data_IF_347874960584
#
_entry.id   IF_347874960584
#
_cell.length_a   1.000
_cell.length_b   1.000
_cell.length_c   1.000
_cell.angle_alpha   90.00
_cell.angle_beta   90.00
_cell.angle_gamma   90.00
#
_symmetry.space_group_name_H-M   'P 1'
#
loop_
_entity.id
_entity.type
_entity.pdbx_description
1 polymer ?
#
# COMPACT_ATOMS: atom_id res chain seq x y z
N UNK A 1 -22.05 -25.60 -14.29
CA UNK A 1 -20.64 -25.93 -13.97
C UNK A 1 -19.83 -24.57 -13.52
N UNK A 2 -19.88 -24.53 -11.61
CA UNK A 2 -19.13 -23.06 -11.53
C UNK A 2 -17.87 -23.30 -11.80
N UNK A 3 -17.43 -22.60 -13.05
CA UNK A 3 -15.87 -22.19 -13.35
C UNK A 3 -15.11 -21.35 -11.99
N UNK A 4 -14.54 -22.31 -11.26
CA UNK A 4 -13.67 -22.40 -10.22
C UNK A 4 -12.94 -21.56 -10.70
N UNK A 5 -12.67 -19.92 -10.64
CA UNK A 5 -11.84 -18.67 -11.47
C UNK A 5 -10.13 -19.77 -10.71
N UNK A 6 -9.04 -19.14 -11.68
CA UNK A 6 -7.91 -19.37 -10.80
C UNK A 6 -7.53 -19.03 -9.45
N UNK A 7 -7.29 -19.86 -8.99
CA UNK A 7 -6.74 -19.65 -7.36
C UNK A 7 -6.21 -18.20 -7.11
N UNK A 8 -6.61 -17.48 -6.41
CA UNK A 8 -6.31 -15.95 -5.57
C UNK A 8 -4.86 -16.32 -5.43
N UNK A 9 -3.87 -15.43 -6.17
CA UNK A 9 -2.29 -15.48 -5.88
C UNK A 9 -1.96 -14.17 -5.05
N UNK A 10 -0.49 -14.53 -4.50
CA UNK A 10 -0.37 -12.95 -4.05
C UNK A 10 1.00 -12.50 -5.00
N UNK A 11 0.46 -11.25 -4.88
CA UNK A 11 1.16 -10.50 -5.75
C UNK A 11 1.72 -8.97 -4.57
N UNK A 12 2.59 -8.09 -5.36
CA UNK A 12 3.27 -6.87 -4.85
C UNK A 12 2.45 -5.98 -6.08
N UNK A 13 2.64 -4.79 -5.56
CA UNK A 13 2.04 -3.59 -6.05
C UNK A 13 2.28 -2.79 -7.48
N UNK A 14 4.06 -3.34 -7.43
CA UNK A 14 4.48 -3.26 -8.78
C UNK A 14 4.06 -4.36 -9.53
N UNK A 15 3.95 -5.78 -8.87
CA UNK A 15 3.46 -7.02 -9.88
C UNK A 15 2.08 -6.53 -10.61
N UNK A 16 1.61 -5.96 -9.59
CA UNK A 16 -0.51 -5.31 -10.15
C UNK A 16 -0.75 -4.68 -11.45
N UNK A 17 0.34 -3.49 -11.08
CA UNK A 17 1.15 -2.09 -12.40
C UNK A 17 0.96 -2.74 -13.34
N UNK A 18 2.30 -3.96 -13.65
CA UNK A 18 2.43 -4.78 -14.74
C UNK A 18 1.38 -5.14 -15.53
N UNK A 19 0.61 -5.97 -14.65
CA UNK A 19 -1.04 -6.62 -15.23
C UNK A 19 -1.45 -5.44 -15.58
N UNK A 20 -2.10 -4.62 -15.05
CA UNK A 20 -3.24 -3.96 -15.17
C UNK A 20 -2.55 -3.10 -16.48
N UNK A 21 -1.37 -2.22 -16.23
CA UNK A 21 -0.77 -1.86 -17.81
C UNK A 21 -0.63 -2.84 -18.96
N UNK A 22 -0.81 -4.02 -18.68
CA UNK A 22 -0.59 -5.11 -20.35
C UNK A 22 -2.63 -4.98 -20.39
N UNK A 23 -3.44 -5.15 -19.81
CA UNK A 23 -4.90 -5.13 -19.85
C UNK A 23 -4.80 -3.75 -20.66
N UNK A 24 -4.61 -2.61 -19.92
CA UNK A 24 -5.03 -1.48 -20.75
C UNK A 24 -4.48 -1.38 -21.73
N UNK A 25 -3.06 -1.65 -22.20
CA UNK A 25 -2.57 -1.74 -23.12
C UNK A 25 -3.30 -2.43 -24.57
N UNK A 26 -3.77 -3.41 -24.13
CA UNK A 26 -4.53 -4.72 -24.70
C UNK A 26 -6.01 -3.61 -25.46
N UNK A 27 -6.29 -2.99 -24.52
CA UNK A 27 -7.86 -2.44 -24.46
C UNK A 27 -7.56 -1.38 -25.53
N UNK A 28 -6.39 -0.44 -25.58
CA UNK A 28 -5.67 0.66 -26.42
C UNK A 28 -5.58 0.29 -27.86
N UNK A 29 -5.32 -1.33 -28.08
CA UNK A 29 -4.61 -1.81 -29.25
C UNK A 29 -6.19 -1.74 -30.27
N UNK A 30 -5.75 -0.98 -31.85
CA UNK A 30 -6.71 -1.09 -32.94
C UNK A 30 -7.19 -2.87 -33.11
N UNK A 31 -8.41 -3.05 -33.02
CA UNK A 31 -9.32 -4.50 -32.93
C UNK A 31 -10.12 -3.85 -33.75
N UNK A 32 -10.79 -4.84 -34.47
CA UNK A 32 -12.64 -4.61 -35.34
C UNK A 32 -13.57 -5.63 -34.67
N UNK A 33 -13.06 -5.57 -33.16
CA UNK A 33 -14.24 -6.66 -32.62
C UNK A 33 -15.04 -6.45 -31.62
N UNK A 34 -15.67 -4.82 -31.39
CA UNK A 34 -16.91 -4.40 -31.42
C UNK A 34 -16.92 -3.07 -30.15
N UNK A 35 -17.73 -3.01 -29.69
CA UNK A 35 -17.66 -2.03 -29.04
C UNK A 35 -17.08 -2.36 -27.19
N UNK A 36 -16.32 -1.85 -26.93
CA UNK A 36 -15.41 -1.94 -25.68
C UNK A 36 -16.15 -1.61 -24.44
N UNK A 37 -16.14 -2.18 -23.24
CA UNK A 37 -16.14 -1.71 -21.88
C UNK A 37 -15.15 -1.82 -21.15
N UNK A 38 -14.79 -0.87 -20.28
CA UNK A 38 -13.42 -0.99 -19.51
C UNK A 38 -14.03 -0.21 -18.11
N UNK A 39 -14.28 -0.88 -17.15
CA UNK A 39 -14.10 -0.80 -15.58
C UNK A 39 -13.18 -0.57 -14.63
N UNK A 40 -12.52 0.51 -14.23
CA UNK A 40 -11.12 0.37 -13.63
C UNK A 40 -11.46 0.91 -12.08
N UNK A 41 -11.14 0.23 -11.10
CA UNK A 41 -11.43 0.93 -9.90
C UNK A 41 -10.04 1.03 -9.23
N UNK A 42 -9.94 2.28 -8.45
CA UNK A 42 -8.88 3.16 -8.12
C UNK A 42 -8.78 3.30 -6.50
N UNK A 43 -7.98 2.83 -5.40
CA UNK A 43 -8.31 2.33 -4.39
C UNK A 43 -7.89 4.34 -3.59
N UNK A 44 -7.38 4.84 -4.56
CA UNK A 44 -6.98 6.85 -4.07
C UNK A 44 -6.57 7.51 -5.19
N UNK A 45 -7.18 8.94 -5.08
CA UNK A 45 -6.89 9.71 -6.26
C UNK A 45 -5.32 9.81 -7.11
N UNK A 46 -4.28 9.48 -6.18
CA UNK A 46 -3.04 10.08 -6.50
C UNK A 46 -2.64 9.11 -7.41
N UNK A 47 -3.36 7.90 -7.52
CA UNK A 47 -2.94 6.36 -8.26
C UNK A 47 -3.77 6.90 -9.72
N UNK A 48 -4.95 7.36 -9.52
CA UNK A 48 -5.76 7.58 -10.50
C UNK A 48 -5.25 8.57 -11.45
N UNK A 49 -5.21 9.87 -10.54
CA UNK A 49 -4.30 10.68 -11.44
C UNK A 49 -2.97 10.52 -12.33
N UNK A 50 -1.89 9.90 -11.57
CA UNK A 50 -1.14 9.11 -12.44
C UNK A 50 -1.74 8.69 -13.80
N UNK A 51 -2.55 8.06 -13.98
CA UNK A 51 -2.98 7.21 -15.01
C UNK A 51 -4.10 7.93 -15.78
N UNK A 52 -4.07 9.19 -15.77
CA UNK A 52 -5.57 10.04 -16.34
C UNK A 52 -5.30 9.81 -17.54
N UNK A 53 -4.49 10.51 -18.56
CA UNK A 53 -3.56 10.03 -19.84
C UNK A 53 -4.07 8.95 -20.50
N UNK A 54 -3.75 7.97 -19.71
CA UNK A 54 -4.17 6.57 -20.08
C UNK A 54 -5.34 6.49 -20.19
N UNK A 55 -6.68 6.57 -19.56
CA UNK A 55 -8.00 6.74 -19.13
C UNK A 55 -8.68 7.73 -20.32
N UNK A 56 -7.89 8.80 -20.51
CA UNK A 56 -8.25 9.73 -21.55
C UNK A 56 -8.56 9.28 -22.76
N UNK A 57 -6.63 8.52 -23.27
CA UNK A 57 -6.69 7.77 -24.90
C UNK A 57 -8.00 6.31 -24.24
N UNK A 58 -8.33 5.40 -23.07
CA UNK A 58 -9.00 3.74 -23.45
C UNK A 58 -10.91 4.71 -23.22
N UNK A 59 -10.81 6.33 -22.69
CA UNK A 59 -12.50 6.74 -23.16
C UNK A 59 -12.59 6.92 -24.10
N UNK A 60 -11.70 7.42 -24.77
CA UNK A 60 -11.99 7.65 -26.27
C UNK A 60 -12.38 6.83 -27.23
N UNK A 61 -11.87 5.39 -26.86
CA UNK A 61 -11.73 4.21 -27.93
C UNK A 61 -13.20 3.53 -27.40
N UNK A 62 -13.13 3.36 -26.04
CA UNK A 62 -14.30 2.35 -25.51
C UNK A 62 -15.55 3.25 -25.76
N UNK A 63 -16.54 2.12 -25.76
CA UNK A 63 -18.24 2.35 -26.31
C UNK A 63 -18.70 2.89 -24.53
N UNK A 64 -17.92 2.46 -23.67
CA UNK A 64 -18.16 2.87 -21.82
C UNK A 64 -16.85 2.53 -21.19
N UNK A 65 -16.80 3.71 -20.73
CA UNK A 65 -15.84 3.83 -19.06
C UNK A 65 -15.68 3.73 -17.86
N UNK A 66 -15.91 2.77 -17.31
CA UNK A 66 -16.14 3.40 -15.44
C UNK A 66 -14.89 3.65 -14.79
N UNK A 67 -14.83 4.40 -13.97
CA UNK A 67 -13.78 4.90 -12.99
C UNK A 67 -14.37 4.63 -11.84
N UNK A 68 -14.45 3.55 -10.78
CA UNK A 68 -14.67 3.71 -9.20
C UNK A 68 -13.09 4.16 -8.73
N UNK A 69 -13.64 5.26 -7.54
CA UNK A 69 -12.83 5.84 -7.11
C UNK A 69 -13.17 5.55 -5.83
N UNK A 70 -12.40 5.48 -4.42
CA UNK A 70 -12.58 5.71 -3.30
C UNK A 70 -12.75 6.89 -2.88
N UNK A 71 -13.42 7.78 -1.86
CA UNK A 71 -13.64 9.12 -1.50
C UNK A 71 -14.26 9.36 -2.00
N UNK A 72 -13.69 10.49 -2.87
CA UNK A 72 -14.58 11.14 -3.83
C UNK A 72 -14.76 10.49 -5.64
N UNK A 73 -15.55 10.95 -6.01
CA UNK A 73 -15.67 11.06 -7.84
C UNK A 73 -15.00 11.86 -8.50
N UNK A 74 -13.81 11.35 -9.83
CA UNK A 74 -12.74 12.54 -9.99
C UNK A 74 -13.27 13.63 -10.50
N UNK A 75 -12.83 14.89 -10.29
CA UNK A 75 -13.50 16.20 -10.77
C UNK A 75 -12.93 16.56 -12.35
N UNK A 76 -12.32 15.62 -12.97
CA UNK A 76 -12.33 15.89 -14.29
C UNK A 76 -11.88 14.37 -14.79
N UNK A 77 -13.45 13.94 -15.56
CA UNK A 77 -13.14 12.94 -16.26
C UNK A 77 -13.10 13.01 -17.28
N UNK A 78 -12.36 11.80 -18.34
CA UNK A 78 -12.44 12.28 -19.77
C UNK A 78 -13.76 11.74 -20.06
N UNK A 79 -14.22 12.52 -21.33
CA UNK A 79 -15.36 12.52 -22.31
C UNK A 79 -15.79 10.76 -22.86
N UNK A 80 -16.78 10.24 -22.34
CA UNK A 80 -16.97 8.84 -22.17
C UNK A 80 -16.39 8.33 -20.94
N UNK A 81 -16.49 8.41 -19.87
CA UNK A 81 -16.15 7.87 -18.61
C UNK A 81 -17.31 8.30 -17.67
N UNK A 82 -17.04 7.39 -17.00
CA UNK A 82 -18.26 7.58 -15.95
C UNK A 82 -17.84 7.72 -14.24
N UNK A 83 -17.92 8.18 -13.78
CA UNK A 83 -17.08 8.06 -12.09
C UNK A 83 -18.40 7.64 -11.31
N UNK A 84 -17.58 6.93 -9.95
CA UNK A 84 -18.13 6.17 -9.60
C UNK A 84 -17.64 6.55 -7.94
N UNK A 85 -18.03 7.25 -6.96
CA UNK A 85 -17.39 7.73 -6.00
C UNK A 85 -17.59 6.22 -4.90
N UNK A 86 -16.66 5.36 -4.00
CA UNK A 86 -16.61 4.21 -3.48
C UNK A 86 -16.68 4.46 -2.12
N UNK A 87 -17.35 4.51 -1.03
CA UNK A 87 -17.10 4.97 0.29
C UNK A 87 -15.76 3.85 0.60
N UNK A 88 -15.06 4.88 1.85
CA UNK A 88 -13.82 3.93 2.64
C UNK A 88 -13.90 2.69 2.84
N UNK A 89 -15.49 2.20 3.65
CA UNK A 89 -15.71 1.35 4.63
C UNK A 89 -16.47 0.14 3.77
N UNK A 90 -16.52 0.58 2.52
CA UNK A 90 -17.27 -0.99 1.26
C UNK A 90 -15.86 -2.22 1.37
N UNK A 91 -16.32 -2.70 0.98
CA UNK A 91 -15.56 -4.16 0.22
C UNK A 91 -14.64 -3.45 -1.04
N UNK A 92 -15.25 -3.02 -1.82
CA UNK A 92 -14.43 -2.49 -3.26
C UNK A 92 -13.42 -1.25 -2.89
N UNK A 93 -13.96 -0.72 -1.69
CA UNK A 93 -12.51 0.73 -1.41
C UNK A 93 -11.02 -0.31 -1.09
N UNK A 94 -11.09 -1.71 -1.12
CA UNK A 94 -9.86 -2.32 -0.96
C UNK A 94 -9.49 -3.08 -2.06
N UNK A 95 -10.30 -3.24 -3.09
CA UNK A 95 -10.35 -3.87 -4.04
C UNK A 95 -9.82 -3.05 -5.09
N UNK A 96 -8.50 -3.72 -6.19
CA UNK A 96 -7.92 -2.90 -7.26
C UNK A 96 -8.73 -4.02 -8.25
N UNK A 97 -9.38 -3.23 -9.54
CA UNK A 97 -9.53 -3.77 -10.44
C UNK A 97 -9.72 -3.11 -11.96
N UNK A 98 -9.15 -3.99 -12.67
CA UNK A 98 -9.46 -3.26 -13.82
C UNK A 98 -10.08 -4.66 -14.85
N UNK A 99 -10.86 -4.31 -15.71
CA UNK A 99 -11.81 -5.32 -16.55
C UNK A 99 -12.13 -4.58 -18.05
N UNK A 100 -11.79 -5.01 -18.89
CA UNK A 100 -11.79 -4.95 -20.48
C UNK A 100 -12.70 -6.00 -21.08
N UNK A 101 -13.66 -5.62 -22.06
CA UNK A 101 -14.73 -6.47 -22.81
C UNK A 101 -14.89 -6.36 -24.03
N UNK A 102 -14.71 -7.06 -25.10
CA UNK A 102 -15.36 -6.62 -26.47
C UNK A 102 -16.16 -8.31 -26.50
N UNK A 103 -16.75 -8.08 -27.65
CA UNK A 103 -17.56 -9.20 -28.44
C UNK A 103 -16.07 -10.42 -28.41
N UNK A 104 -15.11 -9.89 -28.77
CA UNK A 104 -13.86 -11.15 -29.03
C UNK A 104 -12.47 -10.77 -28.10
N UNK A 105 -12.44 -10.25 -27.12
CA UNK A 105 -11.74 -10.00 -26.61
C UNK A 105 -12.20 -9.65 -24.94
N UNK A 106 -11.50 -10.59 -23.83
CA UNK A 106 -11.84 -10.02 -22.42
C UNK A 106 -10.34 -10.14 -21.63
N UNK A 107 -10.08 -9.26 -20.83
CA UNK A 107 -9.40 -9.35 -20.07
C UNK A 107 -9.41 -8.76 -18.47
N UNK A 108 -8.57 -9.68 -17.34
CA UNK A 108 -9.23 -9.07 -15.78
C UNK A 108 -8.15 -9.43 -15.02
N UNK A 109 -8.11 -7.93 -14.31
CA UNK A 109 -7.37 -8.20 -12.92
C UNK A 109 -8.16 -7.88 -11.86
N UNK A 110 -8.31 -8.62 -10.70
CA UNK A 110 -9.25 -8.25 -9.48
C UNK A 110 -7.98 -8.74 -8.32
N UNK A 111 -7.94 -7.82 -7.32
CA UNK A 111 -6.37 -7.45 -6.49
C UNK A 111 -7.57 -7.26 -5.50
N UNK A 112 -7.25 -8.17 -3.90
CA UNK A 112 -7.73 -7.07 -2.76
C UNK A 112 -6.11 -6.80 -1.95
N UNK A 113 -5.98 -5.27 -1.40
CA UNK A 113 -5.39 -5.28 -0.63
C UNK A 113 -5.37 -5.45 0.87
N UNK A 114 -4.33 -6.58 1.15
CA UNK A 114 -4.20 -7.36 2.57
C UNK A 114 -3.82 -6.36 3.28
N UNK A 115 -3.29 -5.18 3.08
CA UNK A 115 -2.33 -4.26 4.38
C UNK A 115 -1.42 -4.74 4.92
N UNK A 116 -1.12 -5.44 3.98
CA UNK A 116 0.68 -6.15 4.66
C UNK A 116 1.64 -5.47 3.86
N UNK A 117 2.76 -5.43 4.12
CA UNK A 117 4.29 -5.22 3.60
C UNK A 117 5.04 -6.33 3.34
N UNK A 118 5.96 -6.42 1.97
CA UNK A 118 7.32 -7.12 2.40
C UNK A 118 8.46 -6.10 2.44
N UNK A 119 9.56 -6.64 3.03
CA UNK A 119 10.15 -5.73 2.60
C UNK A 119 10.72 -5.69 1.19
N UNK A 120 10.76 -3.80 0.94
CA UNK A 120 11.18 -3.33 -0.43
C UNK A 120 11.72 -2.06 -0.26
N UNK A 121 12.08 -1.52 -1.59
CA UNK A 121 12.57 -0.08 -1.64
C UNK A 121 12.01 0.97 -1.26
N UNK A 122 10.42 1.24 -1.26
CA UNK A 122 9.07 1.88 -0.73
C UNK A 122 8.52 1.11 0.07
N UNK A 123 7.41 1.63 0.82
CA UNK A 123 6.57 0.88 1.11
C UNK A 123 5.14 0.30 0.97
N UNK A 124 4.86 1.63 -0.55
CA UNK A 124 4.06 1.42 -1.27
C UNK A 124 4.39 0.09 -2.46
N UNK A 125 5.73 -0.11 -2.70
CA UNK A 125 6.29 -1.13 -3.94
C UNK A 125 6.33 -2.27 -3.00
N UNK A 126 6.44 -2.36 -1.49
CA UNK A 126 6.02 -3.91 -0.84
C UNK A 126 4.57 -3.82 -0.55
N UNK A 127 3.58 -3.07 -0.71
CA UNK A 127 2.26 -3.59 -0.46
C UNK A 127 2.03 -4.71 -1.03
N UNK A 128 1.20 -5.90 -0.36
CA UNK A 128 0.83 -7.17 -0.54
C UNK A 128 -1.00 -7.15 -0.97
N UNK A 129 -0.78 -7.94 -2.24
CA UNK A 129 -2.60 -8.18 -2.76
C UNK A 129 -2.61 -9.58 -2.93
N UNK A 130 -3.90 -9.75 -2.15
CA UNK A 130 -4.60 -10.82 -3.24
C UNK A 130 -5.26 -10.81 -4.28
N UNK A 131 -5.41 -11.82 -5.45
CA UNK A 131 -5.71 -10.99 -6.49
C UNK A 131 -5.83 -12.55 -7.45
N UNK A 132 -6.14 -11.81 -8.78
CA UNK A 132 -6.46 -13.09 -9.86
C UNK A 132 -6.09 -12.03 -11.11
N UNK A 133 -5.70 -12.32 -12.24
CA UNK A 133 -6.02 -11.82 -13.31
C UNK A 133 -5.55 -13.29 -15.03
N UNK A 134 -6.27 -12.80 -15.89
CA UNK A 134 -6.43 -13.54 -16.83
C UNK A 134 -6.99 -12.96 -18.51
N UNK A 135 -6.97 -12.66 -19.51
CA UNK A 135 -7.07 -12.67 -20.30
C UNK A 135 -8.03 -13.58 -21.55
N UNK A 136 -9.38 -14.01 -20.38
CA UNK A 136 -9.94 -15.13 -21.32
C UNK A 136 -11.34 -14.20 -21.19
N UNK A 137 -12.43 -14.18 -21.99
CA UNK A 137 -13.28 -12.94 -22.08
C UNK A 137 -14.33 -13.64 -21.32
N UNK A 138 -14.73 -15.39 -21.10
CA UNK A 138 -15.82 -15.21 -20.06
C UNK A 138 -14.99 -15.07 -18.66
N UNK A 139 -13.61 -15.14 -18.45
CA UNK A 139 -13.35 -14.70 -16.69
C UNK A 139 -13.97 -12.73 -17.13
N UNK A 140 -13.92 -12.18 -17.75
CA UNK A 140 -14.00 -10.97 -18.25
C UNK A 140 -15.47 -10.19 -18.33
N UNK A 141 -16.51 -11.81 -18.62
CA UNK A 141 -17.85 -11.04 -18.72
C UNK A 141 -18.93 -11.29 -17.12
N UNK A 142 -17.85 -12.40 -16.84
CA UNK A 142 -17.75 -12.43 -14.92
C UNK A 142 -18.42 -11.74 -14.32
N UNK A 143 -16.64 -10.63 -14.42
CA UNK A 143 -16.61 -9.51 -13.50
C UNK A 143 -16.92 -8.00 -14.22
N UNK A 144 -17.49 -7.91 -15.44
CA UNK A 144 -18.21 -6.95 -15.89
C UNK A 144 -19.94 -6.82 -15.17
N UNK A 145 -20.05 -8.02 -14.88
CA UNK A 145 -21.45 -8.52 -14.24
C UNK A 145 -21.54 -8.17 -12.90
N UNK A 146 -20.70 -8.59 -12.31
CA UNK A 146 -20.13 -8.44 -10.67
C UNK A 146 -20.17 -6.88 -10.85
N UNK A 147 -19.40 -6.13 -11.41
CA UNK A 147 -19.02 -5.01 -11.23
C UNK A 147 -20.41 -4.04 -11.77
N UNK A 148 -20.98 -4.43 -12.46
CA UNK A 148 -22.06 -3.60 -12.88
C UNK A 148 -23.29 -3.47 -12.40
N UNK A 149 -23.84 -4.99 -11.42
CA UNK A 149 -25.03 -5.52 -9.87
C UNK A 149 -23.75 -3.97 -9.27
N UNK A 150 -22.71 -4.40 -8.76
CA UNK A 150 -22.77 -3.49 -7.73
C UNK A 150 -22.25 -2.16 -7.20
N UNK A 151 -22.50 -1.76 -8.90
CA UNK A 151 -21.99 0.33 -9.00
C UNK A 151 -23.62 0.82 -10.10
N UNK A 152 -24.80 -0.60 -9.83
CA UNK A 152 -26.24 0.26 -10.44
C UNK A 152 -26.76 0.95 -9.99
N UNK A 153 -26.77 1.32 -8.80
CA UNK A 153 -27.56 2.54 -8.37
C UNK A 153 -26.73 3.80 -8.20
N UNK A 154 -25.14 3.72 -8.78
CA UNK A 154 -24.02 4.29 -9.00
C UNK A 154 -24.16 4.85 -10.09
N UNK A 155 -24.22 4.60 -11.14
CA UNK A 155 -24.07 4.53 -12.59
C UNK A 155 -25.68 5.37 -13.23
N UNK A 156 -24.89 6.05 -14.48
CA UNK A 156 -26.23 6.65 -15.42
C UNK A 156 -27.09 5.61 -15.75
N UNK A 157 -28.54 5.81 -16.23
CA UNK A 157 -28.71 5.12 -16.97
C UNK A 157 -28.52 4.57 -18.57
N UNK A 158 -27.76 5.50 -18.66
CA UNK A 158 -26.92 6.02 -20.39
C UNK A 158 -25.43 4.55 -20.40
N UNK A 159 -25.06 4.68 -19.12
CA UNK A 159 -23.85 3.92 -18.65
C UNK A 159 -24.14 2.11 -18.94
N UNK A 160 -25.09 1.53 -18.13
CA UNK A 160 -25.70 0.63 -17.60
C UNK A 160 -26.41 0.01 -19.06
N UNK A 161 -27.08 0.65 -19.74
CA UNK A 161 -27.54 0.59 -20.99
C UNK A 161 -26.31 0.30 -22.19
N UNK A 162 -25.22 1.25 -22.44
CA UNK A 162 -24.09 0.79 -23.09
C UNK A 162 -23.43 -0.75 -22.51
N UNK A 163 -23.30 -1.12 -21.15
CA UNK A 163 -22.87 -1.53 -20.61
C UNK A 163 -23.77 -3.35 -21.10
N UNK A 164 -24.72 -3.21 -20.62
CA UNK A 164 -25.66 -4.19 -21.21
C UNK A 164 -25.93 -4.45 -22.85
N UNK A 165 -25.98 -3.53 -23.41
CA UNK A 165 -25.83 -3.97 -24.85
C UNK A 165 -24.19 -4.96 -25.10
N UNK A 166 -23.44 -4.33 -24.68
CA UNK A 166 -22.45 -5.27 -24.64
C UNK A 166 -21.74 -6.63 -24.00
N UNK A 167 -22.59 -6.59 -22.84
CA UNK A 167 -22.77 -7.91 -22.14
C UNK A 167 -24.01 -9.08 -23.06
N UNK A 168 -24.68 -8.21 -23.49
CA UNK A 168 -26.10 -9.34 -24.84
C UNK A 168 -24.88 -9.60 -25.76
N UNK A 169 -24.27 -8.71 -26.47
CA UNK A 169 -23.92 -9.30 -27.43
C UNK A 169 -22.37 -10.36 -27.32
N UNK A 170 -21.56 -10.13 -26.18
CA UNK A 170 -20.60 -11.12 -25.70
C UNK A 170 -21.01 -12.58 -25.38
N UNK A 171 -22.39 -12.58 -24.94
CA UNK A 171 -23.14 -14.01 -24.34
C UNK A 171 -23.48 -14.77 -24.94
N UNK A 172 -23.46 -14.68 -26.26
CA UNK A 172 -24.03 -15.00 -27.32
C UNK A 172 -22.71 -16.00 -28.21
N UNK A 173 -21.64 -15.62 -27.68
CA UNK A 173 -20.02 -16.10 -28.51
C UNK A 173 -19.68 -16.81 -27.53
N UNK A 174 -19.18 -18.26 -27.49
CA UNK A 174 -18.53 -18.70 -26.63
C UNK A 174 -17.14 -18.37 -26.42
N UNK A 175 -16.46 -18.15 -25.16
CA UNK A 175 -14.54 -18.34 -25.36
C UNK A 175 -14.39 -19.24 -26.54
N UNK A 176 -12.87 -19.01 -27.01
CA UNK A 176 -12.09 -19.87 -28.13
C UNK A 176 -11.69 -20.59 -27.28
N UNK A 177 -11.07 -21.80 -27.78
CA UNK A 177 -9.57 -22.48 -27.20
C UNK A 177 -8.56 -21.60 -27.35
N UNK A 178 -8.56 -20.37 -27.96
CA UNK A 178 -7.39 -19.91 -28.23
C UNK A 178 -7.11 -18.49 -27.35
N UNK A 179 -7.87 -18.22 -26.20
CA UNK A 179 -7.63 -17.56 -25.32
C UNK A 179 -7.26 -18.60 -24.22
N UNK A 180 -7.50 -19.40 -23.73
CA UNK A 180 -7.19 -20.21 -22.68
C UNK A 180 -5.60 -20.71 -23.48
N UNK A 181 -5.19 -20.99 -24.79
CA UNK A 181 -4.06 -20.95 -24.94
C UNK A 181 -2.93 -19.74 -25.31
N UNK A 182 -3.17 -18.67 -25.10
CA UNK A 182 -2.32 -17.37 -25.02
C UNK A 182 -2.37 -17.36 -23.59
N UNK A 183 -3.88 -17.13 -22.71
CA UNK A 183 -3.56 -16.69 -21.14
C UNK A 183 -2.30 -17.82 -20.64
N UNK A 184 -2.51 -19.30 -21.27
CA UNK A 184 -1.01 -19.91 -20.59
C UNK A 184 0.47 -19.16 -21.00
N UNK A 185 0.35 -19.12 -22.47
CA UNK A 185 1.69 -18.89 -22.67
C UNK A 185 1.91 -17.13 -21.83
N UNK A 186 1.06 -16.59 -21.44
CA UNK A 186 1.03 -15.15 -20.99
C UNK A 186 1.70 -15.41 -19.57
N UNK A 187 0.90 -16.53 -19.09
CA UNK A 187 1.04 -16.63 -17.41
C UNK A 187 2.40 -17.31 -16.95
N UNK A 188 2.84 -18.07 -18.19
CA UNK A 188 4.16 -18.66 -18.34
C UNK A 188 5.73 -17.32 -18.48
N UNK A 189 4.93 -16.71 -19.33
CA UNK A 189 5.99 -15.63 -19.47
C UNK A 189 6.00 -14.62 -17.86
N UNK A 190 4.81 -14.20 -17.51
CA UNK A 190 4.25 -13.48 -15.74
C UNK A 190 5.62 -14.10 -14.90
N UNK A 191 5.41 -15.19 -14.82
CA UNK A 191 5.88 -16.06 -13.84
C UNK A 191 7.67 -16.11 -14.26
N UNK A 192 7.85 -16.37 -15.11
CA UNK A 192 9.37 -16.51 -15.37
C UNK A 192 9.92 -15.02 -14.93
N UNK A 193 9.25 -13.79 -15.61
CA UNK A 193 9.60 -12.39 -14.95
C UNK A 193 9.25 -11.94 -13.91
N UNK A 194 9.03 -12.35 -13.58
CA UNK A 194 8.53 -12.76 -11.41
C UNK A 194 9.66 -13.01 -10.88
N UNK A 195 10.42 -14.76 -11.52
CA UNK A 195 11.21 -15.13 -10.17
C UNK A 195 12.65 -14.61 -10.61
N UNK A 196 12.65 -14.05 -12.35
CA UNK A 196 14.00 -13.49 -12.91
C UNK A 196 14.37 -12.27 -12.08
N UNK A 197 13.20 -11.15 -11.97
CA UNK A 197 13.12 -10.19 -10.77
C UNK A 197 13.47 -10.58 -9.20
N UNK A 198 12.73 -11.51 -8.57
CA UNK A 198 12.80 -12.21 -7.32
C UNK A 198 14.65 -12.39 -7.04
N UNK A 199 14.85 -12.74 -8.30
CA UNK A 199 16.29 -13.53 -7.99
C UNK A 199 17.45 -11.73 -8.02
N UNK A 200 17.41 -11.11 -8.95
CA UNK A 200 17.77 -9.88 -9.42
C UNK A 200 17.64 -8.82 -7.52
N UNK A 201 16.64 -8.99 -7.16
CA UNK A 201 16.55 -8.37 -5.84
C UNK A 201 17.17 -8.97 -4.49
N UNK A 202 17.34 -10.47 -4.16
CA UNK A 202 18.07 -11.18 -3.49
C UNK A 202 19.79 -11.19 -4.02
N UNK A 203 20.10 -10.55 -5.11
CA UNK A 203 21.70 -10.35 -5.42
C UNK A 203 22.10 -9.02 -4.87
N UNK A 204 20.81 -7.73 -4.64
CA UNK A 204 20.94 -6.19 -4.85
C UNK A 204 21.17 -6.40 -3.13
N UNK A 205 20.53 -7.68 -2.11
CA UNK A 205 20.59 -7.30 -0.75
C UNK A 205 21.53 -7.96 -0.25
N UNK A 206 22.37 -8.88 -0.92
CA UNK A 206 23.48 -9.48 -0.76
C UNK A 206 24.45 -8.47 -0.88
N UNK A 207 24.38 -7.12 -1.23
CA UNK A 207 25.55 -6.30 -0.81
C UNK A 207 25.56 -4.93 0.08
N UNK A 208 24.18 -5.07 0.32
CA UNK A 208 24.20 -3.67 1.51
C UNK A 208 23.50 -4.88 2.87
N UNK A 209 24.22 -4.52 3.81
CA UNK A 209 23.59 -5.38 5.22
C UNK A 209 22.14 -4.72 5.33
N UNK A 210 21.44 -5.87 5.50
CA UNK A 210 20.52 -5.61 6.25
C UNK A 210 20.02 -5.50 7.26
N UNK A 211 20.93 -4.24 8.24
CA UNK A 211 21.27 -4.37 9.72
C UNK A 211 19.70 -3.36 9.67
N UNK A 212 18.76 -4.14 10.43
CA UNK A 212 17.95 -3.62 11.18
C UNK A 212 18.55 -1.98 12.13
N UNK A 213 19.06 -1.12 11.67
CA UNK A 213 19.69 -0.06 12.45
C UNK A 213 18.74 1.27 12.02
N UNK A 214 19.38 2.39 12.16
CA UNK A 214 18.85 3.42 12.27
C UNK A 214 19.12 4.10 11.08
N UNK A 215 18.30 4.19 10.24
CA UNK A 215 18.37 4.85 9.16
C UNK A 215 18.36 6.29 8.68
N UNK A 216 18.74 7.21 8.06
CA UNK A 216 18.92 8.75 8.24
C UNK A 216 17.23 9.13 7.36
N UNK A 217 17.03 10.38 7.99
CA UNK A 217 15.63 10.93 7.64
C UNK A 217 15.27 10.89 6.28
N UNK A 218 16.59 11.60 5.26
CA UNK A 218 16.02 11.53 3.98
C UNK A 218 15.84 10.20 3.15
N UNK A 219 16.05 9.08 3.64
CA UNK A 219 16.02 7.10 3.35
C UNK A 219 14.45 6.97 4.34
N UNK A 220 14.55 7.49 5.04
CA UNK A 220 12.94 7.52 5.54
C UNK A 220 12.05 7.88 4.95
N UNK A 221 12.08 9.34 4.98
CA UNK A 221 11.29 9.77 3.82
C UNK A 221 11.04 9.24 2.18
N UNK A 222 12.25 8.76 1.61
CA UNK A 222 11.97 8.02 0.29
C UNK A 222 11.24 6.83 0.71
N UNK A 223 11.71 5.94 1.78
CA UNK A 223 10.90 4.93 1.78
C UNK A 223 9.09 5.08 2.76
N UNK A 224 9.10 5.76 3.01
CA UNK A 224 7.55 6.14 3.83
C UNK A 224 6.94 6.51 2.37
N UNK A 225 7.55 7.26 1.58
CA UNK A 225 6.78 7.43 0.43
C UNK A 225 6.48 9.00 0.88
N UNK A 226 6.73 9.64 1.40
CA UNK A 226 7.03 11.09 1.54
C UNK A 226 6.79 12.18 0.71
N UNK A 227 8.13 11.30 -0.80
CA UNK A 227 7.85 11.80 -1.92
C UNK A 227 6.61 11.44 -2.65
N UNK A 228 5.24 11.07 -2.14
CA UNK A 228 4.12 10.75 -3.24
C UNK A 228 4.00 9.70 -3.24
N UNK A 229 4.82 8.60 -2.50
CA UNK A 229 4.40 7.43 -3.46
C UNK A 229 3.12 6.45 -3.07
N UNK A 230 3.07 6.17 -1.27
CA UNK A 230 2.56 6.38 -0.55
C UNK A 230 0.92 6.68 -0.24
N UNK A 231 -0.09 6.62 -1.48
CA UNK A 231 -2.01 7.36 -0.74
C UNK A 231 -2.26 7.09 0.46
N UNK A 232 -2.47 8.25 1.06
CA UNK A 232 -3.52 7.88 2.47
C UNK A 232 -4.87 7.11 2.29
N UNK A 233 -4.90 6.83 3.95
CA UNK A 233 -5.91 5.52 3.59
C UNK A 233 -6.14 3.89 3.38
N UNK A 234 -4.33 3.86 2.48
CA UNK A 234 -4.30 2.58 2.31
C UNK A 234 -3.55 1.12 3.16
N UNK A 235 -2.40 1.78 3.17
CA UNK A 235 -1.88 0.85 4.56
C UNK A 235 -1.37 1.45 5.46
N UNK A 236 -2.08 1.16 6.75
CA UNK A 236 -1.78 1.46 8.38
C UNK A 236 -0.30 1.28 8.58
N UNK A 237 -0.12 2.54 9.30
CA UNK A 237 1.56 2.66 10.07
C UNK A 237 1.33 2.94 11.27
N UNK A 238 2.23 1.80 12.47
CA UNK A 238 2.38 2.40 13.26
C UNK A 238 3.52 3.57 13.56
N UNK A 239 3.63 4.57 14.32
CA UNK A 239 4.48 5.44 14.86
C UNK A 239 4.47 5.30 16.43
N UNK A 240 6.20 4.76 16.29
CA UNK A 240 6.54 4.79 18.10
C UNK A 240 7.63 5.98 18.28
N UNK A 241 7.16 6.91 18.93
CA UNK A 241 8.23 8.56 19.16
C UNK A 241 8.55 7.58 20.49
N UNK A 242 9.66 7.92 20.84
CA UNK A 242 10.36 7.03 22.12
C UNK A 242 11.50 7.86 22.30
N UNK A 243 11.96 8.58 23.16
CA UNK A 243 12.92 9.76 24.19
C UNK A 243 13.29 8.48 24.94
N UNK A 244 14.80 9.26 25.10
CA UNK A 244 15.88 8.33 26.10
C UNK A 244 17.07 9.14 26.69
N UNK A 245 16.35 9.71 27.76
CA UNK A 245 16.74 11.05 28.38
C UNK A 245 17.82 10.28 29.29
N UNK A 246 18.88 10.90 30.18
CA UNK A 246 19.85 10.77 31.29
C UNK A 246 18.58 11.50 32.68
N UNK A 247 18.00 10.95 33.78
CA UNK A 247 17.66 11.56 34.64
C UNK A 247 18.32 12.75 35.28
N UNK A 248 17.51 14.01 35.32
CA UNK A 248 17.56 14.93 35.92
C UNK A 248 18.99 14.45 37.06
N UNK A 249 20.03 15.62 37.52
CA UNK A 249 21.02 15.52 38.19
C UNK A 249 22.13 14.34 38.07
N UNK A 250 21.91 13.82 36.88
CA UNK A 250 22.87 12.81 36.77
C UNK A 250 24.23 14.12 36.31
N UNK A 251 25.43 13.24 36.94
CA UNK A 251 26.60 13.81 36.80
C UNK A 251 27.24 13.96 35.30
N UNK A 252 27.86 15.20 34.82
CA UNK A 252 28.57 15.53 33.13
C UNK A 252 29.77 14.42 33.49
N UNK A 253 29.84 13.28 32.50
CA UNK A 253 30.39 12.41 32.51
C UNK A 253 31.28 12.57 31.36
N UNK A 254 33.17 12.33 31.67
CA UNK A 254 33.69 12.56 30.69
C UNK A 254 34.26 11.17 29.92
N UNK A 255 34.21 11.92 28.88
CA UNK A 255 35.23 11.06 27.87
C UNK A 255 34.13 10.51 26.37
N UNK A 256 34.66 10.99 25.28
CA UNK A 256 34.04 10.65 23.80
C UNK A 256 33.45 9.09 23.69
N UNK A 257 34.45 8.35 23.86
CA UNK A 257 34.75 6.50 23.71
C UNK A 257 33.44 5.76 24.35
N UNK A 258 33.44 6.51 25.66
CA UNK A 258 32.29 5.95 26.67
C UNK A 258 30.57 6.28 25.92
N UNK A 259 30.77 7.73 25.46
CA UNK A 259 29.10 8.02 25.00
C UNK A 259 29.17 7.03 23.69
N UNK A 260 29.93 6.89 22.83
CA UNK A 260 29.71 6.51 21.37
C UNK A 260 29.39 5.02 21.72
N UNK A 261 29.48 3.71 22.56
CA UNK A 261 29.23 2.88 22.97
C UNK A 261 27.80 3.00 23.74
N UNK A 262 27.74 3.71 24.16
CA UNK A 262 26.53 3.87 25.05
C UNK A 262 25.67 4.04 24.23
N UNK A 263 25.46 5.09 23.15
CA UNK A 263 24.17 5.29 21.62
C UNK A 263 24.22 4.02 20.97
N UNK A 264 25.57 3.66 20.74
CA UNK A 264 25.22 2.24 20.01
C UNK A 264 24.41 0.90 21.06
N UNK A 265 24.43 0.88 22.23
CA UNK A 265 23.92 0.13 22.60
C UNK A 265 22.34 0.70 23.00
N UNK A 266 21.85 1.86 22.93
CA UNK A 266 20.19 2.50 23.01
C UNK A 266 20.14 2.37 21.40
N UNK A 267 21.02 2.13 20.31
CA UNK A 267 20.15 1.84 19.11
C UNK A 267 19.99 0.30 19.17
N UNK A 268 20.84 -0.41 19.52
CA UNK A 268 21.16 -1.83 19.64
C UNK A 268 19.76 -2.24 20.01
N UNK A 269 19.15 -1.46 21.18
CA UNK A 269 18.28 -1.77 22.24
C UNK A 269 16.80 -1.60 21.56
N UNK A 270 16.53 -0.08 20.55
CA UNK A 270 15.74 0.03 19.94
C UNK A 270 15.17 -0.67 18.92
N UNK A 271 16.54 -0.86 18.18
CA UNK A 271 16.30 -2.01 17.10
C UNK A 271 16.08 -3.26 16.88
N UNK A 272 16.36 -4.01 18.13
CA UNK A 272 16.48 -5.54 18.33
C UNK A 272 15.06 -6.19 18.74
N UNK A 273 14.06 -5.03 18.89
CA UNK A 273 12.50 -5.61 18.44
C UNK A 273 11.93 -5.73 17.23
N UNK A 274 12.89 -4.72 16.25
CA UNK A 274 12.07 -4.76 14.78
C UNK A 274 12.23 -5.76 13.52
N UNK A 275 11.45 -5.69 13.07
CA UNK A 275 11.05 -6.85 11.93
C UNK A 275 11.89 -6.40 10.59
N UNK A 276 12.13 -6.98 9.40
CA UNK A 276 12.92 -6.55 8.76
C UNK A 276 12.40 -5.26 7.57
N UNK A 277 11.08 -5.28 7.69
CA UNK A 277 9.72 -4.51 7.38
C UNK A 277 9.95 -3.45 8.23
N UNK A 278 10.61 -2.91 9.35
CA UNK A 278 10.10 -1.88 10.19
C UNK A 278 11.50 -0.95 10.02
N UNK A 279 11.48 0.22 10.48
CA UNK A 279 12.76 1.45 10.41
C UNK A 279 12.56 1.83 11.51
N UNK A 280 14.04 2.20 11.78
CA UNK A 280 14.07 3.28 13.07
C UNK A 280 14.97 4.63 12.48
N UNK A 281 14.56 5.65 13.07
CA UNK A 281 15.38 7.36 12.59
C UNK A 281 15.57 7.70 13.75
N UNK A 282 16.90 8.37 13.98
CA UNK A 282 16.86 9.37 14.67
C UNK A 282 16.43 10.94 14.63
N UNK A 283 15.53 11.17 15.10
CA UNK A 283 14.95 12.66 14.93
C UNK A 283 16.43 13.70 15.24
N UNK A 284 16.47 13.96 16.67
CA UNK A 284 17.47 14.78 17.61
C UNK A 284 17.37 13.84 18.60
N UNK A 285 19.15 14.51 18.77
CA UNK A 285 19.50 14.56 20.51
C UNK A 285 19.62 12.43 20.28
N UNK A 286 18.34 12.82 21.95
CA UNK A 286 17.40 11.65 22.35
C UNK A 286 16.60 11.02 22.38
N UNK A 287 15.31 11.78 20.55
CA UNK A 287 14.21 11.36 20.39
C UNK A 287 14.60 10.19 18.99
N UNK A 288 13.82 9.95 19.45
CA UNK A 288 13.97 8.35 18.11
C UNK A 288 12.59 7.86 17.60
N UNK A 289 12.04 7.63 16.60
CA UNK A 289 10.99 7.33 15.61
C UNK A 289 11.18 6.02 15.17
N UNK A 290 9.75 5.05 15.60
CA UNK A 290 10.14 3.70 15.22
C UNK A 290 9.09 3.34 14.23
N UNK A 291 9.06 3.37 12.73
CA UNK A 291 7.81 3.19 11.77
C UNK A 291 7.58 1.78 11.72
N UNK A 292 6.79 1.08 12.02
CA UNK A 292 5.88 -0.06 11.67
C UNK A 292 5.02 -0.19 11.03
N UNK A 293 4.94 -0.86 9.94
CA UNK A 293 3.64 -0.87 9.02
C UNK A 293 3.03 -2.15 9.30
N UNK A 294 1.84 -1.99 8.97
CA UNK A 294 1.02 -3.45 8.79
C UNK A 294 1.02 -4.08 10.18
N UNK A 295 1.06 -2.87 11.40
CA UNK A 295 0.60 -3.32 12.59
C UNK A 295 -0.94 -2.87 13.34
N UNK A 296 -1.13 -3.28 14.07
CA UNK A 296 -2.08 -3.17 15.12
C UNK A 296 -1.86 -2.15 16.16
N UNK A 297 -2.24 -1.09 16.49
CA UNK A 297 -2.06 -0.79 18.03
C UNK A 297 -1.48 -1.41 19.22
N UNK A 298 -2.77 -2.64 19.61
CA UNK A 298 -1.76 -3.50 19.95
C UNK A 298 -0.70 -4.23 20.10
N UNK A 299 -0.32 -4.19 18.66
CA UNK A 299 1.45 -4.84 18.93
C UNK A 299 2.48 -3.68 18.78
N UNK A 300 1.75 -2.31 18.07
CA UNK A 300 2.68 -1.66 18.65
C UNK A 300 3.35 -1.09 19.97
N UNK A 301 2.10 -1.21 20.86
CA UNK A 301 2.34 -1.04 22.25
C UNK A 301 2.75 -2.27 22.46
N UNK A 302 2.63 -2.97 22.14
CA UNK A 302 4.04 -4.74 22.66
C UNK A 302 5.19 -4.39 22.09
N UNK A 303 5.30 -3.53 21.19
CA UNK A 303 6.91 -2.86 20.46
C UNK A 303 7.35 -2.18 21.53
N UNK A 304 6.86 -0.81 22.15
CA UNK A 304 7.21 -0.21 22.42
C UNK A 304 7.52 -0.84 24.20
N UNK A 305 6.76 -1.41 24.33
CA UNK A 305 6.88 -2.19 25.84
C UNK A 305 8.58 -2.89 25.95
N UNK A 306 8.45 -3.73 24.71
CA UNK A 306 9.78 -4.51 24.56
C UNK A 306 10.89 -3.50 24.44
N UNK A 307 10.77 -2.12 23.46
CA UNK A 307 12.08 -1.20 23.60
C UNK A 307 12.56 -1.12 25.09
N UNK A 308 10.99 -0.53 26.04
CA UNK A 308 11.33 0.17 27.31
C UNK A 308 11.77 -1.04 27.85
N UNK A 309 11.60 -2.70 27.64
CA UNK A 309 12.50 -3.32 28.93
C UNK A 309 14.00 -3.48 28.48
N UNK A 310 14.00 -3.42 26.78
CA UNK A 310 15.55 -3.32 26.26
C UNK A 310 16.16 -2.50 27.05
N UNK A 311 15.83 -1.60 26.95
CA UNK A 311 16.47 -0.08 27.32
C UNK A 311 16.84 0.24 28.78
N UNK A 312 15.72 -0.42 29.76
CA UNK A 312 15.89 -0.59 30.97
C UNK A 312 17.22 -1.81 31.16
N UNK A 313 17.23 -3.28 30.32
CA UNK A 313 18.03 -3.39 30.55
C UNK A 313 19.75 -3.07 30.09
N UNK A 314 19.52 -2.26 29.82
CA UNK A 314 21.38 -1.40 29.51
C UNK A 314 22.23 -1.61 31.04
N UNK A 315 21.21 -0.92 31.80
CA UNK A 315 22.00 -0.57 33.50
C UNK A 315 22.56 -2.33 33.86
N UNK A 316 22.41 -3.64 33.58
CA UNK A 316 23.46 -4.12 33.40
C UNK A 316 24.61 -4.34 32.84
N UNK A 317 24.70 -3.78 31.63
CA UNK A 317 25.90 -3.47 30.90
C UNK A 317 27.12 -2.64 31.19
N UNK A 318 26.00 -1.32 31.52
CA UNK A 318 26.29 -0.09 31.80
C UNK A 318 25.82 0.64 33.46
N UNK A 319 26.35 -0.30 34.73
CA UNK A 319 25.62 0.20 35.68
C UNK A 319 25.88 1.66 36.34
N UNK A 320 26.23 2.40 35.44
CA UNK A 320 26.18 3.97 35.96
C UNK A 320 25.16 4.66 34.86
N UNK A 321 24.84 4.52 34.36
CA UNK A 321 23.59 4.79 33.36
C UNK A 321 22.25 4.21 33.27
N UNK A 322 21.75 5.51 34.02
CA UNK A 322 20.14 5.13 34.27
C UNK A 322 19.29 5.93 33.17
N UNK A 323 18.52 5.38 32.60
CA UNK A 323 17.78 6.25 31.40
C UNK A 323 16.43 6.34 32.00
N UNK A 324 15.72 7.46 31.39
CA UNK A 324 14.48 7.69 31.46
C UNK A 324 13.88 7.31 30.23
N UNK A 325 13.02 6.63 30.00
CA UNK A 325 12.57 6.24 28.51
C UNK A 325 10.83 6.42 28.38
N UNK A 326 10.63 7.23 27.59
CA UNK A 326 9.41 7.73 27.66
C UNK A 326 8.78 7.56 25.93
N UNK A 327 7.48 7.52 25.47
CA UNK A 327 6.90 6.71 24.34
C UNK A 327 5.78 7.35 23.95
N UNK A 328 5.33 7.34 22.83
CA UNK A 328 4.29 7.49 22.19
C UNK A 328 4.00 6.73 21.14
N UNK A 329 2.93 6.25 20.91
CA UNK A 329 1.88 5.65 20.13
C UNK A 329 1.13 6.08 19.46
N UNK A 330 1.17 6.03 17.82
CA UNK A 330 -0.01 5.85 17.11
C UNK A 330 -0.03 5.03 16.35
N UNK A 331 -1.24 4.95 15.75
CA UNK A 331 -1.67 3.96 14.38
C UNK A 331 -2.49 4.80 13.86
N UNK A 332 -1.68 5.40 12.10
CA UNK A 332 -2.67 5.97 11.49
C UNK A 332 -1.84 5.32 9.70
N UNK A 333 -2.90 5.82 8.74
CA UNK A 333 -3.04 5.58 7.57
C UNK A 333 -2.85 6.88 6.95
N UNK A 334 -2.88 7.74 7.33
CA UNK A 334 -2.72 9.10 7.21
C UNK A 334 -1.29 9.33 5.92
N UNK A 335 -1.26 10.12 5.20
CA UNK A 335 0.01 10.35 4.78
C UNK A 335 -0.19 11.89 4.14
N UNK A 336 1.48 12.65 4.68
CA UNK A 336 2.54 12.89 5.15
C UNK A 336 1.98 11.81 6.74
N UNK A 337 2.87 11.11 7.35
CA UNK A 337 3.47 10.46 8.25
C UNK A 337 3.27 11.66 9.62
N UNK A 338 2.08 11.26 10.79
CA UNK A 338 2.22 12.39 11.94
C UNK A 338 3.06 12.76 13.00
N UNK A 339 4.31 13.03 12.22
CA UNK A 339 5.75 12.94 13.46
C UNK A 339 5.60 13.77 14.04
N UNK A 340 5.21 14.88 13.83
CA UNK A 340 5.08 16.19 14.49
C UNK A 340 4.26 15.57 16.07
N UNK A 341 3.08 15.66 15.60
CA UNK A 341 1.68 14.41 16.87
C UNK A 341 2.45 13.74 17.96
N UNK A 342 3.29 13.14 17.12
CA UNK A 342 3.71 11.87 17.84
C UNK A 342 4.81 12.81 18.64
N UNK A 343 5.85 13.60 18.46
CA UNK A 343 7.37 13.71 18.96
C UNK A 343 6.62 14.76 19.99
N UNK A 344 4.98 15.69 19.76
CA UNK A 344 4.96 16.62 21.03
C UNK A 344 4.03 15.34 21.68
N UNK A 345 3.51 14.30 21.46
CA UNK A 345 2.80 13.37 23.04
C UNK A 345 4.58 12.65 23.53
N UNK A 346 5.31 12.75 22.88
CA UNK A 346 6.43 12.26 23.93
C UNK A 346 7.09 12.91 24.73
N UNK A 347 7.29 14.72 24.41
CA UNK A 347 7.60 15.47 24.85
C UNK A 347 6.71 15.77 26.27
N UNK A 348 5.31 15.47 25.73
CA UNK A 348 4.46 15.37 26.80
C UNK A 348 4.45 14.83 28.27
N UNK A 349 4.73 13.05 27.35
CA UNK A 349 4.46 11.89 28.01
C UNK A 349 6.39 12.11 29.25
N UNK A 350 6.92 12.71 29.01
CA UNK A 350 8.38 12.81 29.38
C UNK A 350 8.27 14.08 30.42
N UNK A 351 7.41 14.81 30.19
CA UNK A 351 6.72 16.06 31.00
C UNK A 351 5.74 15.23 32.70
N UNK A 352 5.07 14.48 32.22
CA UNK A 352 4.27 14.64 33.19
C UNK A 352 4.74 12.68 33.71
N UNK A 353 6.17 11.88 33.38
CA UNK A 353 6.30 11.17 33.65
C UNK A 353 5.59 10.31 33.41
N UNK A 354 5.07 9.81 32.33
CA UNK A 354 4.14 8.71 31.63
C UNK A 354 5.24 7.66 30.62
N UNK A 355 5.28 6.32 31.46
CA UNK A 355 6.01 5.79 30.28
C UNK A 355 5.92 5.52 29.15
N UNK A 356 4.39 5.41 28.51
CA UNK A 356 4.12 5.25 27.34
C UNK A 356 2.54 5.83 27.39
N UNK A 357 2.59 6.99 26.28
CA UNK A 357 1.23 7.40 25.72
C UNK A 357 0.80 6.96 24.03
N UNK A 358 -0.65 7.32 24.41
CA UNK A 358 -1.09 6.84 23.11
C UNK A 358 -1.82 8.27 22.23
N UNK A 359 -1.50 8.49 21.14
CA UNK A 359 -2.06 9.66 20.38
C UNK A 359 -3.21 9.27 19.69
N UNK A 360 -4.35 9.84 19.75
CA UNK A 360 -5.55 9.17 19.30
C UNK A 360 -5.49 9.26 17.56
N UNK A 361 -5.98 8.71 16.99
CA UNK A 361 -6.11 8.49 15.77
C UNK A 361 -7.25 9.41 14.72
N UNK A 362 -6.72 10.58 14.12
CA UNK A 362 -7.67 11.59 13.53
C UNK A 362 -8.06 10.77 12.10
N UNK A 363 -9.29 10.62 12.30
CA UNK A 363 -9.99 10.33 10.88
C UNK A 363 -9.25 11.02 9.79
N UNK A 364 -9.17 10.31 8.54
CA UNK A 364 -9.25 10.78 7.80
C UNK A 364 -10.46 11.88 6.77
N UNK A 365 -10.35 12.87 7.25
CA UNK A 365 -11.61 14.04 6.70
C UNK A 365 -11.98 14.12 5.41
N UNK A 366 -12.13 13.33 4.30
CA UNK A 366 -12.29 13.66 3.09
C UNK A 366 -12.60 14.98 2.94
N UNK A 367 -11.59 15.48 2.47
CA UNK A 367 -11.68 17.04 2.14
C UNK A 367 -12.63 17.52 1.77
N UNK A 368 -13.65 18.10 2.28
CA UNK A 368 -14.45 19.40 1.83
C UNK A 368 -13.59 20.19 1.08
N UNK A 369 -13.65 20.49 -0.12
CA UNK A 369 -12.66 21.42 -0.86
C UNK A 369 -13.06 21.65 -2.36
#
# INVERSE_FOLDING_TARGET
>A
MLHSGPPTQRFTKRSLVTVSHAIEEAALATAEDGPLVVIALFQRMPYFTRELARYRRIAAGAAVTVVGLVGETPPELPAGAYGVALDDVEELAREWSVVALTPRFGATLVARDRREVEAAVTLEAGRLFDGRWGFRRDEALHEVVRLRDRLADRLPATALATVDQVLDRVRHLPATPGESRAEAGLRLMAARAERARRAASATTRDGEPSEVGLVDEPTLRRWTGLDGVTASGTLPVALVGVRVAEPTGTPERFGRRSTARETQAVIGALTAPLRPVDRAVRLAGDEYLLVLPAVTEEEALAVAARVHAELAGLARSFPFVAYAVHAAVTVTDQRPLPVADVRHAVEWAAREQVPVATVAREPVTAGHR
#
